data_IF_107763014273
#
_entry.id   IF_107763014273
#
_cell.length_a   1.000
_cell.length_b   1.000
_cell.length_c   1.000
_cell.angle_alpha   90.00
_cell.angle_beta   90.00
_cell.angle_gamma   90.00
#
_symmetry.space_group_name_H-M   'P 1'
#
loop_
_entity.id
_entity.type
_entity.pdbx_description
1 polymer ?
#
# COMPACT_ATOMS: atom_id res chain seq x y z
N UNK A 1 -30.38 -25.20 -26.84
CA UNK A 1 -30.46 -25.41 -25.37
C UNK A 1 -28.55 -25.61 -25.05
N UNK A 2 -27.88 -24.76 -24.69
CA UNK A 2 -26.45 -24.47 -24.23
C UNK A 2 -26.05 -25.99 -23.69
N UNK A 3 -25.34 -26.81 -23.38
CA UNK A 3 -24.78 -27.99 -22.69
C UNK A 3 -23.93 -27.21 -22.06
N UNK A 4 -23.96 -27.20 -20.79
CA UNK A 4 -23.94 -26.23 -19.21
C UNK A 4 -22.66 -27.49 -19.61
N UNK A 5 -21.36 -28.01 -19.63
CA UNK A 5 -20.17 -28.37 -19.60
C UNK A 5 -19.81 -28.54 -17.85
N UNK A 6 -20.42 -29.45 -17.19
CA UNK A 6 -20.07 -29.91 -15.60
C UNK A 6 -18.40 -30.21 -16.10
N UNK A 7 -17.82 -29.00 -15.67
CA UNK A 7 -16.63 -29.38 -14.98
C UNK A 7 -16.05 -29.93 -13.91
N UNK A 8 -15.38 -30.97 -14.20
CA UNK A 8 -14.56 -32.04 -13.12
C UNK A 8 -14.21 -31.14 -11.96
N UNK A 9 -14.44 -31.98 -10.99
CA UNK A 9 -14.38 -31.62 -9.54
C UNK A 9 -12.72 -31.12 -9.74
N UNK A 10 -12.58 -31.46 -10.28
CA UNK A 10 -10.98 -31.66 -10.04
C UNK A 10 -10.38 -29.98 -10.69
N UNK A 11 -11.15 -29.34 -11.73
CA UNK A 11 -11.66 -28.19 -12.34
C UNK A 11 -11.64 -26.85 -11.14
N UNK A 12 -12.06 -26.88 -10.14
CA UNK A 12 -12.69 -26.61 -9.41
C UNK A 12 -11.97 -26.45 -8.02
N UNK A 13 -11.05 -26.76 -7.65
CA UNK A 13 -9.96 -26.43 -7.07
C UNK A 13 -8.98 -24.90 -7.08
N UNK A 14 -8.94 -24.40 -5.80
CA UNK A 14 -8.41 -22.88 -6.19
C UNK A 14 -6.92 -23.37 -6.65
N UNK A 15 -5.78 -22.23 -7.50
CA UNK A 15 -4.43 -22.43 -8.20
C UNK A 15 -4.11 -22.71 -6.86
N UNK A 16 -2.72 -23.53 -7.31
CA UNK A 16 -1.08 -23.40 -6.41
C UNK A 16 -0.99 -21.97 -5.77
N UNK A 17 -1.21 -22.00 -4.29
CA UNK A 17 -0.65 -20.36 -3.78
C UNK A 17 -1.84 -19.31 -3.28
N UNK A 18 -2.74 -19.83 -3.62
CA UNK A 18 -4.43 -18.91 -3.59
C UNK A 18 -4.99 -19.44 -2.41
N UNK A 19 -5.05 -18.61 -1.82
CA UNK A 19 -6.02 -18.58 -0.43
C UNK A 19 -7.52 -18.22 -0.96
N UNK A 20 -8.30 -19.18 -0.15
CA UNK A 20 -9.50 -19.16 -0.71
C UNK A 20 -10.56 -19.56 0.50
N UNK A 21 -11.40 -18.64 0.81
CA UNK A 21 -12.69 -18.99 1.60
C UNK A 21 -13.93 -19.77 1.19
N UNK A 22 -15.03 -20.23 2.41
CA UNK A 22 -16.01 -21.00 1.77
C UNK A 22 -16.86 -20.10 0.64
N UNK A 23 -17.31 -18.59 0.57
CA UNK A 23 -17.84 -18.23 0.04
C UNK A 23 -17.32 -18.51 -1.51
N UNK A 24 -15.92 -17.60 -1.60
CA UNK A 24 -15.47 -18.21 -2.80
C UNK A 24 -15.28 -19.58 -3.61
N UNK A 25 -15.27 -20.78 -2.47
CA UNK A 25 -15.46 -21.78 -3.48
C UNK A 25 -17.54 -22.29 -3.73
N UNK A 26 -17.62 -21.73 -2.98
CA UNK A 26 -19.32 -22.14 -3.22
C UNK A 26 -19.77 -21.60 -4.26
N UNK A 27 -19.17 -19.77 -4.35
CA UNK A 27 -19.43 -19.26 -5.28
C UNK A 27 -18.92 -19.74 -6.76
N UNK A 28 -18.09 -20.84 -7.10
CA UNK A 28 -17.49 -21.82 -7.51
C UNK A 28 -18.33 -23.23 -7.76
N UNK A 29 -19.42 -23.19 -7.46
CA UNK A 29 -20.07 -24.90 -7.00
C UNK A 29 -19.44 -26.08 -6.45
N UNK A 30 -18.62 -25.59 -5.62
CA UNK A 30 -18.20 -26.28 -4.32
C UNK A 30 -18.74 -26.26 -3.03
N UNK A 31 -19.59 -27.30 -2.91
CA UNK A 31 -20.26 -27.35 -1.49
C UNK A 31 -19.28 -27.32 -0.50
N UNK A 32 -20.12 -27.92 0.54
CA UNK A 32 -19.40 -28.48 2.06
C UNK A 32 -18.83 -29.62 1.92
N UNK A 33 -19.50 -30.80 1.76
CA UNK A 33 -19.04 -32.18 1.56
C UNK A 33 -18.31 -32.50 0.48
N UNK A 34 -18.03 -31.88 -0.72
CA UNK A 34 -16.82 -31.48 -1.61
C UNK A 34 -15.34 -30.85 -0.60
N UNK A 35 -15.66 -29.74 0.04
CA UNK A 35 -14.66 -29.49 0.89
C UNK A 35 -14.25 -30.20 1.98
N UNK A 36 -15.17 -31.17 3.03
CA UNK A 36 -14.79 -31.82 3.72
C UNK A 36 -13.97 -33.20 2.63
N UNK A 37 -14.41 -33.53 2.14
CA UNK A 37 -13.51 -34.25 1.07
C UNK A 37 -12.47 -34.08 0.76
N UNK A 38 -12.53 -32.80 0.09
CA UNK A 38 -10.73 -32.83 -0.50
C UNK A 38 -10.03 -32.16 0.92
N UNK A 39 -10.66 -31.82 2.11
CA UNK A 39 -9.51 -31.86 3.35
C UNK A 39 -9.16 -33.36 3.69
N UNK A 40 -10.17 -34.13 3.81
CA UNK A 40 -9.85 -35.58 4.17
C UNK A 40 -8.52 -35.91 3.55
N UNK A 41 -8.78 -35.72 1.49
CA UNK A 41 -7.54 -36.56 1.01
C UNK A 41 -6.38 -36.08 0.82
N UNK A 42 -6.10 -34.54 1.17
CA UNK A 42 -5.07 -33.52 1.61
C UNK A 42 -4.90 -33.00 0.31
N UNK A 43 -6.24 -32.73 -0.34
CA UNK A 43 -6.31 -31.89 -1.83
C UNK A 43 -6.50 -30.21 -1.51
N UNK A 44 -6.92 -30.23 -0.28
CA UNK A 44 -7.02 -28.92 0.25
C UNK A 44 -6.20 -28.93 2.09
N UNK A 45 -5.59 -28.06 2.64
CA UNK A 45 -5.61 -28.03 3.74
C UNK A 45 -6.13 -26.57 4.10
N UNK A 46 -6.78 -26.75 5.36
CA UNK A 46 -7.15 -25.56 6.44
C UNK A 46 -6.33 -24.74 7.15
N UNK A 47 -5.59 -23.47 6.76
CA UNK A 47 -5.03 -22.54 6.79
C UNK A 47 -5.33 -21.45 8.33
N UNK A 48 -6.33 -21.52 8.44
CA UNK A 48 -7.51 -20.70 9.27
C UNK A 48 -8.90 -21.52 9.79
N UNK A 49 -9.84 -20.86 10.39
CA UNK A 49 -10.95 -21.42 9.92
C UNK A 49 -11.94 -20.58 9.37
N UNK A 50 -12.25 -21.62 8.19
CA UNK A 50 -13.22 -21.49 7.21
C UNK A 50 -12.19 -20.96 5.46
N UNK A 51 -10.80 -20.58 6.04
CA UNK A 51 -9.75 -20.25 4.37
C UNK A 51 -9.17 -21.79 4.69
N UNK A 52 -8.82 -22.18 2.81
CA UNK A 52 -8.15 -23.21 2.61
C UNK A 52 -6.79 -22.88 1.64
N UNK A 53 -6.05 -23.43 1.29
CA UNK A 53 -5.54 -23.50 -0.04
C UNK A 53 -4.92 -25.04 -0.18
N UNK A 54 -4.61 -25.55 -1.24
CA UNK A 54 -3.71 -26.39 -2.04
C UNK A 54 -2.64 -27.06 -1.35
N UNK A 55 -2.45 -27.67 -0.95
CA UNK A 55 -1.13 -27.87 -0.52
C UNK A 55 0.23 -27.36 -0.83
N UNK A 56 1.29 -26.86 -0.71
CA UNK A 56 2.28 -26.68 -1.45
C UNK A 56 3.34 -25.57 -0.83
N UNK A 57 4.71 -25.11 -1.11
CA UNK A 57 5.46 -24.51 -0.63
C UNK A 57 4.63 -23.21 0.48
N UNK A 58 5.83 -22.65 1.38
CA UNK A 58 5.45 -21.24 1.92
C UNK A 58 4.98 -20.37 0.76
N UNK A 59 3.75 -19.57 1.39
CA UNK A 59 2.97 -18.14 0.88
C UNK A 59 4.43 -17.06 0.63
N UNK A 60 4.08 -16.93 -0.67
CA UNK A 60 5.02 -15.59 -1.32
C UNK A 60 3.68 -14.06 -0.73
N UNK A 61 4.16 -13.44 0.21
CA UNK A 61 3.39 -12.20 0.71
C UNK A 61 2.29 -11.51 -0.68
N UNK A 62 2.78 -11.54 -1.87
CA UNK A 62 2.10 -11.50 -3.40
C UNK A 62 1.07 -12.33 -3.35
N UNK A 63 1.23 -13.69 -3.04
CA UNK A 63 0.05 -14.35 -3.18
C UNK A 63 -1.02 -14.07 -1.85
N UNK A 64 -0.69 -14.11 -0.78
CA UNK A 64 -1.52 -13.43 0.45
C UNK A 64 -1.94 -11.98 0.27
N UNK A 65 -1.74 -11.20 -0.71
CA UNK A 65 -2.18 -10.00 -0.88
C UNK A 65 -3.13 -10.20 -1.98
N UNK A 66 -3.11 -11.01 -3.17
CA UNK A 66 -3.76 -11.43 -4.28
C UNK A 66 -4.95 -11.77 -3.40
N UNK A 67 -4.98 -13.05 -2.69
CA UNK A 67 -5.80 -14.23 -2.12
C UNK A 67 -6.84 -12.96 -1.38
N UNK A 68 -6.35 -12.12 -0.96
CA UNK A 68 -6.97 -10.80 0.09
C UNK A 68 -8.35 -10.61 -0.34
N UNK A 69 -7.86 -9.65 -1.80
CA UNK A 69 -8.56 -8.92 -3.02
C UNK A 69 -9.99 -9.93 -3.75
N UNK A 70 -8.97 -11.22 -3.85
CA UNK A 70 -9.94 -12.24 -4.55
C UNK A 70 -11.44 -12.79 -3.17
N UNK A 71 -11.28 -12.82 -1.67
CA UNK A 71 -11.78 -13.16 -0.88
C UNK A 71 -12.74 -11.95 -0.34
N UNK A 72 -12.82 -10.81 -1.16
CA UNK A 72 -13.47 -9.47 -0.72
C UNK A 72 -13.08 -8.83 0.77
N UNK A 73 -11.58 -8.56 0.66
CA UNK A 73 -10.46 -8.04 1.57
C UNK A 73 -9.83 -7.34 0.63
N UNK A 74 -10.58 -5.59 0.63
CA UNK A 74 -9.73 -5.12 -0.22
C UNK A 74 -8.30 -4.36 -0.06
N UNK A 75 -7.20 -4.81 0.07
CA UNK A 75 -6.09 -4.31 0.17
C UNK A 75 -5.19 -3.87 -1.24
N UNK A 76 -4.07 -2.56 -0.83
CA UNK A 76 -3.06 -2.63 -1.94
C UNK A 76 -1.98 -2.51 -0.76
N UNK A 77 -0.60 -2.51 -1.67
CA UNK A 77 0.90 -2.35 -1.16
C UNK A 77 0.46 -0.74 -1.61
N UNK A 78 1.35 -0.20 -0.39
CA UNK A 78 1.25 1.27 -0.24
C UNK A 78 2.56 1.96 0.49
N UNK A 79 2.38 3.02 0.46
CA UNK A 79 3.82 4.07 1.53
C UNK A 79 4.82 3.65 1.05
N UNK A 80 5.41 2.88 1.69
CA UNK A 80 7.09 2.81 1.89
C UNK A 80 7.72 1.75 0.81
N UNK A 81 7.01 0.54 1.44
CA UNK A 81 7.10 -0.61 0.36
C UNK A 81 6.12 -0.55 -1.25
N UNK A 82 5.12 0.40 -1.63
CA UNK A 82 5.46 0.31 -2.78
C UNK A 82 6.60 1.40 -3.79
N UNK A 83 7.17 1.92 -2.46
CA UNK A 83 8.30 3.04 -3.21
C UNK A 83 9.51 2.30 -3.61
N UNK A 84 9.72 1.67 -2.38
CA UNK A 84 10.99 0.65 -2.91
C UNK A 84 10.68 -0.37 -3.54
N UNK A 85 9.48 -1.02 -3.74
CA UNK A 85 8.93 -1.87 -4.96
C UNK A 85 9.33 -1.44 -6.53
N UNK A 86 9.10 0.02 -6.20
CA UNK A 86 9.10 0.84 -7.40
C UNK A 86 10.54 1.48 -7.97
N UNK A 87 11.62 0.76 -6.98
CA UNK A 87 13.15 1.38 -7.42
C UNK A 87 13.40 2.43 -6.84
N UNK A 88 12.41 3.45 -5.90
CA UNK A 88 12.71 4.61 -5.35
C UNK A 88 13.73 4.49 -3.91
N UNK A 89 13.72 3.41 -3.58
CA UNK A 89 14.96 3.17 -2.21
C UNK A 89 16.01 2.70 -2.93
N UNK A 90 17.54 3.45 -2.60
CA UNK A 90 18.90 2.72 -3.01
C UNK A 90 19.38 1.58 -1.57
N UNK A 91 18.28 1.63 -0.43
CA UNK A 91 18.70 0.43 0.52
C UNK A 91 17.90 -0.40 0.50
N UNK A 92 17.60 -1.53 -0.16
CA UNK A 92 17.01 -2.21 0.35
C UNK A 92 17.53 -3.12 1.45
N UNK A 93 17.18 -3.67 2.98
CA UNK A 93 17.85 -4.09 3.91
C UNK A 93 18.08 -5.86 2.94
N UNK A 94 19.44 -5.87 3.27
CA UNK A 94 19.68 -7.00 2.41
C UNK A 94 19.40 -8.39 3.41
N UNK A 95 19.27 -7.92 4.84
CA UNK A 95 19.32 -9.29 5.50
C UNK A 95 17.60 -9.10 6.62
N UNK A 96 16.77 -10.02 6.82
CA UNK A 96 15.77 -9.92 7.76
C UNK A 96 14.17 -10.02 7.46
N UNK A 97 13.45 -9.68 8.42
CA UNK A 97 11.97 -9.90 7.50
C UNK A 97 11.48 -9.03 6.84
N UNK A 98 10.87 -9.51 6.04
CA UNK A 98 10.54 -8.14 4.72
C UNK A 98 9.53 -7.63 5.24
N UNK A 99 8.82 -6.50 5.72
CA UNK A 99 8.04 -5.48 6.30
C UNK A 99 7.07 -5.29 4.76
N UNK A 100 5.88 -5.60 4.78
CA UNK A 100 5.35 -4.90 3.36
C UNK A 100 3.78 -3.87 3.93
N UNK A 101 4.00 -2.42 3.61
CA UNK A 101 2.84 -1.74 3.99
C UNK A 101 1.73 -2.56 3.16
N UNK A 102 0.54 -2.57 4.11
CA UNK A 102 -0.86 -2.91 3.48
C UNK A 102 -1.80 -1.77 3.74
N UNK A 103 -2.36 -0.60 2.73
CA UNK A 103 -3.45 0.27 3.01
C UNK A 103 -4.83 -0.43 2.48
N UNK A 104 -6.09 -0.21 3.47
CA UNK A 104 -6.79 -0.86 3.50
C UNK A 104 -8.04 -0.35 4.09
N UNK A 105 -9.58 0.19 4.37
CA UNK A 105 -10.29 0.69 5.16
C UNK A 105 -10.95 -0.55 5.91
N UNK A 106 -10.74 -2.01 4.93
CA UNK A 106 -11.77 -3.09 5.43
C UNK A 106 -11.04 -3.61 6.64
N UNK A 107 -11.52 -4.68 6.99
CA UNK A 107 -11.02 -5.45 8.20
C UNK A 107 -10.45 -6.63 7.82
N UNK A 108 -8.67 -6.45 8.52
CA UNK A 108 -8.39 -7.41 7.72
C UNK A 108 -8.40 -8.75 8.52
N UNK A 109 -8.31 -10.01 8.19
CA UNK A 109 -8.45 -10.95 9.36
C UNK A 109 -7.39 -11.29 9.85
N UNK A 110 -7.07 -11.96 11.26
CA UNK A 110 -5.97 -11.94 12.22
C UNK A 110 -4.93 -13.23 11.28
N UNK A 111 -5.63 -14.02 10.83
CA UNK A 111 -4.78 -15.12 10.18
C UNK A 111 -3.36 -14.51 9.30
N UNK A 112 -3.94 -13.41 8.76
CA UNK A 112 -2.90 -12.47 7.73
C UNK A 112 -1.97 -12.64 8.16
N UNK A 113 -1.56 -12.67 9.60
CA UNK A 113 -0.19 -12.35 10.05
C UNK A 113 0.55 -13.23 10.55
N UNK A 114 0.03 -14.67 10.38
CA UNK A 114 0.67 -15.81 10.94
C UNK A 114 1.25 -16.69 9.62
N UNK A 115 1.48 -15.89 8.52
CA UNK A 115 1.29 -17.01 7.30
C UNK A 115 3.32 -17.62 7.04
N UNK A 116 4.22 -16.50 7.36
CA UNK A 116 5.47 -16.67 7.35
C UNK A 116 6.41 -15.80 7.99
N UNK A 117 7.89 -16.70 8.61
CA UNK A 117 8.62 -16.09 9.10
C UNK A 117 9.74 -15.11 8.78
N UNK A 118 9.18 -15.01 6.98
CA UNK A 118 10.36 -14.00 6.40
C UNK A 118 9.46 -12.91 5.87
N UNK A 119 8.04 -12.75 6.11
CA UNK A 119 7.65 -11.40 6.21
C UNK A 119 6.81 -10.78 7.13
N UNK A 120 6.54 -9.56 7.02
CA UNK A 120 5.78 -9.25 8.23
C UNK A 120 4.50 -8.21 7.80
N UNK A 121 3.14 -8.23 7.81
CA UNK A 121 2.21 -7.31 7.35
C UNK A 121 2.02 -5.90 8.09
N UNK A 122 2.62 -4.27 7.85
CA UNK A 122 1.78 -3.20 8.39
C UNK A 122 0.68 -3.08 7.57
N UNK A 123 -0.78 -2.94 8.68
CA UNK A 123 -1.89 -3.05 8.45
C UNK A 123 -2.09 -1.53 9.03
N UNK A 124 -2.24 -0.40 7.52
CA UNK A 124 -2.55 0.95 7.36
C UNK A 124 -3.93 1.18 7.47
N UNK A 125 -4.99 0.88 8.54
CA UNK A 125 -6.57 1.10 8.37
C UNK A 125 -7.15 2.16 8.91
N UNK A 126 -6.56 3.35 8.23
CA UNK A 126 -7.30 4.68 7.87
C UNK A 126 -7.65 5.41 6.40
N UNK A 127 -8.50 5.91 6.37
CA UNK A 127 -9.48 6.42 5.42
C UNK A 127 -8.66 7.99 5.34
N UNK A 128 -7.52 7.43 4.31
CA UNK A 128 -7.16 9.21 3.85
C UNK A 128 -7.62 10.18 2.85
N UNK A 129 -8.27 9.37 2.26
CA UNK A 129 -9.16 9.66 1.16
C UNK A 129 -10.33 9.44 1.23
N UNK A 130 -11.07 10.66 0.73
CA UNK A 130 -12.46 10.75 0.76
C UNK A 130 -13.19 9.67 -0.41
N UNK A 131 -12.53 9.72 -1.75
CA UNK A 131 -12.81 9.17 -3.02
C UNK A 131 -11.21 8.68 -3.40
N UNK A 132 -10.78 7.47 -3.52
CA UNK A 132 -9.31 7.22 -4.30
C UNK A 132 -9.58 7.21 -5.73
N UNK A 133 -8.78 7.96 -6.03
CA UNK A 133 -8.98 8.00 -7.98
C UNK A 133 -8.67 6.38 -8.20
N UNK A 134 -9.26 6.07 -9.20
CA UNK A 134 -9.21 4.61 -10.08
C UNK A 134 -7.59 4.21 -10.22
N UNK A 135 -7.33 5.44 -11.30
CA UNK A 135 -5.83 5.34 -11.09
C UNK A 135 -4.56 5.32 -10.54
N UNK A 136 -4.73 5.69 -8.99
CA UNK A 136 -3.94 5.66 -7.78
C UNK A 136 -3.55 4.34 -7.76
N UNK A 137 -4.09 3.22 -7.86
CA UNK A 137 -3.29 2.10 -7.55
C UNK A 137 -3.89 0.84 -8.92
N UNK A 138 -2.71 0.46 -9.13
CA UNK A 138 -2.60 -0.36 -10.56
C UNK A 138 -1.94 -1.51 -9.80
N UNK A 139 -2.68 -2.37 -11.01
CA UNK A 139 -2.24 -4.00 -11.19
C UNK A 139 -1.28 -4.39 -11.11
N UNK A 140 0.23 -5.13 -10.67
CA UNK A 140 0.99 -5.75 -11.22
C UNK A 140 0.92 -7.39 -11.40
N UNK A 141 1.23 -7.66 -12.31
CA UNK A 141 1.47 -9.28 -12.65
C UNK A 141 2.30 -9.85 -11.45
N UNK A 142 2.16 -10.72 -11.20
CA UNK A 142 3.25 -11.63 -9.91
C UNK A 142 2.40 -13.31 -10.11
N UNK A 143 3.67 -13.93 -10.21
CA UNK A 143 3.88 -15.32 -10.45
C UNK A 143 3.33 -15.67 -11.65
N UNK A 144 3.67 -17.29 -12.01
CA UNK A 144 3.49 -17.69 -12.99
C UNK A 144 1.80 -17.71 -13.98
N UNK A 145 0.79 -17.00 -12.93
CA UNK A 145 -0.56 -16.95 -13.07
C UNK A 145 -0.96 -15.69 -13.31
N UNK A 146 0.33 -14.42 -13.45
CA UNK A 146 0.21 -13.17 -13.63
C UNK A 146 -0.70 -12.68 -12.86
N UNK A 147 -0.59 -13.31 -11.49
CA UNK A 147 -2.19 -12.46 -10.34
C UNK A 147 -1.84 -11.20 -10.35
N UNK A 148 -3.14 -10.16 -10.71
CA UNK A 148 -3.47 -8.48 -10.69
C UNK A 148 -2.80 -8.32 -8.87
N UNK A 149 -1.57 -7.93 -8.28
CA UNK A 149 -1.28 -7.56 -7.51
C UNK A 149 -1.48 -5.88 -7.16
N UNK A 150 -2.78 -5.26 -6.06
CA UNK A 150 -2.13 -4.44 -6.17
C UNK A 150 -1.48 -3.41 -5.98
N UNK A 151 -0.74 -2.24 -6.11
CA UNK A 151 0.16 -1.31 -5.99
C UNK A 151 -0.22 0.08 -6.00
N UNK A 152 -0.56 0.77 -4.54
CA UNK A 152 -0.18 2.10 -4.67
C UNK A 152 0.51 2.54 -6.07
N UNK A 153 0.38 3.79 -6.77
CA UNK A 153 1.52 4.57 -7.60
C UNK A 153 2.46 5.52 -6.95
N UNK A 154 3.37 5.70 -7.11
CA UNK A 154 4.35 7.09 -6.19
C UNK A 154 3.49 8.01 -5.73
N UNK A 155 2.60 8.51 -6.70
CA UNK A 155 1.89 10.13 -5.95
C UNK A 155 1.29 9.55 -4.74
N UNK A 156 0.65 8.46 -4.76
CA UNK A 156 -0.56 7.88 -3.71
C UNK A 156 0.53 7.82 -2.75
N UNK A 157 1.68 6.66 -2.90
CA UNK A 157 2.40 6.20 -1.91
C UNK A 157 3.11 7.00 -1.24
N UNK A 158 3.79 8.28 -1.82
CA UNK A 158 4.30 9.44 -1.36
C UNK A 158 3.50 10.09 0.08
N UNK A 159 1.72 10.08 -0.47
CA UNK A 159 0.91 10.55 0.18
C UNK A 159 0.84 9.50 1.17
N UNK A 160 0.69 8.67 1.48
CA UNK A 160 0.53 7.35 2.78
C UNK A 160 1.42 7.41 3.63
N UNK A 161 2.99 7.35 2.94
CA UNK A 161 4.18 7.67 3.60
C UNK A 161 4.11 8.84 4.58
N UNK A 162 3.71 9.97 4.22
CA UNK A 162 3.68 11.01 4.91
C UNK A 162 2.30 11.46 6.00
N UNK A 163 1.70 10.44 5.67
CA UNK A 163 0.31 10.45 7.08
C UNK A 163 1.34 9.86 7.94
N UNK A 164 2.07 8.50 8.12
CA UNK A 164 2.63 8.55 9.17
C UNK A 164 3.95 8.82 9.87
N UNK A 165 4.07 10.02 9.27
CA UNK A 165 5.44 10.77 9.69
C UNK A 165 5.23 11.29 11.03
N UNK A 166 6.20 11.33 12.04
CA UNK A 166 6.07 11.82 13.74
C UNK A 166 7.17 12.36 14.00
N UNK A 167 8.28 11.90 13.72
CA UNK A 167 9.54 12.16 14.69
C UNK A 167 10.72 12.83 13.06
N UNK A 168 11.35 13.35 13.79
CA UNK A 168 12.92 13.80 12.52
C UNK A 168 13.42 13.02 11.71
N UNK A 169 13.55 11.37 11.93
CA UNK A 169 13.76 10.61 11.02
C UNK A 169 12.92 9.90 9.99
N UNK A 170 11.55 10.28 10.76
CA UNK A 170 10.99 10.21 9.26
C UNK A 170 10.80 11.02 8.08
N UNK A 171 11.65 12.51 8.67
CA UNK A 171 11.76 13.81 7.56
C UNK A 171 13.15 12.85 5.98
N UNK A 172 14.22 12.27 7.27
CA UNK A 172 15.24 12.45 6.62
C UNK A 172 14.98 10.95 5.56
N UNK A 173 13.80 10.63 5.95
CA UNK A 173 13.56 8.83 5.30
C UNK A 173 12.83 9.27 4.26
N UNK A 174 11.81 10.34 4.66
CA UNK A 174 10.63 10.71 3.43
C UNK A 174 11.36 12.00 1.91
N UNK A 175 12.63 12.31 2.64
CA UNK A 175 13.09 13.65 1.98
C UNK A 175 14.17 12.69 0.81
N UNK A 176 14.41 11.85 0.93
CA UNK A 176 15.13 10.85 0.43
C UNK A 176 14.12 10.27 -0.97
N UNK A 177 12.75 10.20 -0.61
CA UNK A 177 12.00 9.25 -1.73
C UNK A 177 11.70 10.67 -2.14
N UNK A 178 11.44 11.84 -1.67
CA UNK A 178 11.20 13.04 -2.55
C UNK A 178 12.58 13.39 -3.50
N UNK A 179 13.62 13.55 -3.31
CA UNK A 179 15.00 13.64 -3.81
C UNK A 179 14.56 12.35 -5.22
N UNK A 180 14.39 11.29 -4.72
CA UNK A 180 14.71 10.42 -6.36
C UNK A 180 13.45 10.51 -7.00
N UNK A 181 12.33 11.53 -6.58
CA UNK A 181 10.43 11.62 -7.19
C UNK A 181 11.00 12.50 -8.31
N UNK A 182 11.49 12.57 -9.25
CA UNK A 182 11.79 13.47 -10.06
C UNK A 182 10.56 13.99 -11.43
N UNK A 183 9.95 12.68 -11.64
CA UNK A 183 8.88 12.55 -12.18
C UNK A 183 7.70 12.28 -11.92
N UNK A 184 6.55 13.24 -11.50
CA UNK A 184 5.09 12.60 -11.14
C UNK A 184 4.47 13.11 -11.71
N UNK A 185 3.05 12.56 -11.94
CA UNK A 185 1.94 13.27 -12.55
C UNK A 185 1.25 14.47 -12.19
N UNK A 186 1.46 15.57 -12.48
CA UNK A 186 0.75 16.88 -12.24
C UNK A 186 -0.97 16.87 -11.76
N UNK A 187 -1.64 16.09 -12.67
CA UNK A 187 -3.03 15.75 -12.64
C UNK A 187 -3.09 14.97 -11.34
N UNK A 188 -2.57 13.83 -11.67
CA UNK A 188 -2.60 12.74 -10.20
C UNK A 188 -2.80 13.17 -8.85
N UNK A 189 -1.55 14.09 -8.73
CA UNK A 189 -1.20 14.48 -7.59
C UNK A 189 -1.86 15.97 -6.71
N UNK A 190 -2.60 16.63 -8.23
CA UNK A 190 -3.76 17.46 -7.57
C UNK A 190 -5.33 16.75 -7.55
N UNK A 191 -5.40 15.69 -8.00
CA UNK A 191 -6.75 15.06 -7.51
C UNK A 191 -6.28 14.36 -6.43
N UNK A 192 -5.15 13.37 -6.23
CA UNK A 192 -5.12 13.20 -4.73
C UNK A 192 -4.97 14.10 -3.39
N UNK A 193 -4.04 14.95 -3.35
CA UNK A 193 -4.35 16.62 -2.56
C UNK A 193 -5.58 16.59 -2.61
N UNK A 194 -6.54 17.20 -3.64
CA UNK A 194 -8.11 17.37 -3.45
C UNK A 194 -8.71 16.35 -2.62
N UNK A 195 -8.12 14.92 -2.73
CA UNK A 195 -9.70 14.04 -2.32
C UNK A 195 -8.63 13.71 -0.64
N UNK A 196 -7.70 13.56 -0.80
CA UNK A 196 -6.78 13.47 0.99
C UNK A 196 -7.89 14.36 1.85
N UNK A 197 -8.19 13.56 3.05
CA UNK A 197 -8.56 14.07 4.38
C UNK A 197 -7.69 14.55 5.20
N UNK A 198 -6.34 13.93 5.19
CA UNK A 198 -5.41 14.26 5.57
C UNK A 198 -4.51 15.66 5.64
N UNK A 199 -4.86 16.67 6.47
CA UNK A 199 -3.84 17.71 6.68
C UNK A 199 -2.62 17.66 6.30
N UNK A 200 -2.09 17.37 8.18
CA UNK A 200 -0.68 17.10 7.72
C UNK A 200 0.24 16.42 6.57
N UNK A 201 -0.37 15.18 5.91
CA UNK A 201 -0.07 14.66 4.72
C UNK A 201 0.39 15.66 3.83
N UNK A 202 -0.99 16.60 3.76
CA UNK A 202 -0.98 17.56 2.10
C UNK A 202 -0.28 18.45 2.22
N UNK A 203 -0.05 18.54 3.99
CA UNK A 203 1.33 20.34 4.26
C UNK A 203 2.81 19.66 3.96
N UNK A 204 2.99 17.61 4.49
CA UNK A 204 3.96 17.40 4.24
C UNK A 204 4.66 17.15 2.89
N UNK A 205 3.51 16.70 2.16
CA UNK A 205 3.80 16.64 0.73
C UNK A 205 4.17 17.84 -0.31
N UNK A 206 3.38 18.88 0.10
CA UNK A 206 3.66 20.56 -0.75
C UNK A 206 5.02 20.88 -0.02
N UNK A 207 5.52 20.61 1.02
CA UNK A 207 6.70 21.00 1.35
C UNK A 207 7.56 20.38 1.07
N UNK A 208 7.78 19.13 1.21
CA UNK A 208 9.14 18.24 0.68
C UNK A 208 8.86 18.44 -1.45
N UNK A 209 8.10 18.82 -1.66
CA UNK A 209 8.00 19.65 -3.13
C UNK A 209 8.58 20.45 -3.56
N UNK A 210 8.33 21.41 -2.67
CA UNK A 210 8.75 22.76 -2.83
C UNK A 210 10.19 23.30 -2.04
N UNK A 211 10.93 21.94 -0.89
CA UNK A 211 12.06 22.05 -1.08
C UNK A 211 12.95 21.45 -2.16
N UNK A 212 12.50 20.22 -2.97
CA UNK A 212 13.30 20.03 -4.02
C UNK A 212 12.78 20.11 -5.80
N UNK A 213 11.78 21.55 -5.51
CA UNK A 213 11.64 22.17 -6.67
C UNK A 213 11.93 21.24 -8.34
N UNK A 214 10.86 19.54 -8.17
CA UNK A 214 11.26 19.24 -9.70
C UNK A 214 10.27 19.72 -10.34
N UNK A 215 10.60 19.93 -11.23
CA UNK A 215 9.70 20.42 -12.80
C UNK A 215 8.24 19.89 -12.57
N UNK A 216 8.40 18.92 -12.02
CA UNK A 216 6.36 18.41 -11.78
C UNK A 216 5.80 19.17 -10.87
N UNK A 217 6.33 20.25 -10.07
CA UNK A 217 5.94 21.04 -9.37
C UNK A 217 5.50 21.98 -9.24
N UNK A 218 6.64 22.91 -10.36
CA UNK A 218 5.89 23.97 -11.21
C UNK A 218 4.54 24.17 -11.89
N UNK A 219 4.32 22.54 -12.34
CA UNK A 219 3.03 22.28 -13.37
C UNK A 219 1.90 22.10 -12.16
N UNK A 220 1.95 22.13 -10.90
CA UNK A 220 0.78 21.88 -9.84
C UNK A 220 0.11 22.88 -9.38
N UNK A 221 -0.68 22.53 -9.69
CA UNK A 221 -2.16 23.87 -9.07
C UNK A 221 -2.63 23.48 -7.72
N UNK A 222 -1.98 24.29 -6.63
CA UNK A 222 -2.54 23.86 -5.35
C UNK A 222 -3.73 25.11 -4.49
N UNK A 223 -4.10 26.20 -5.60
CA UNK A 223 -4.98 27.08 -5.36
C UNK A 223 -6.25 26.51 -4.40
N UNK A 224 -7.02 25.21 -4.78
CA UNK A 224 -8.09 24.55 -4.05
C UNK A 224 -7.62 23.19 -3.06
N UNK A 225 -6.12 23.41 -2.86
CA UNK A 225 -6.45 22.16 -2.16
C UNK A 225 -6.01 22.95 -0.52
N UNK A 226 -7.32 22.79 0.37
CA UNK A 226 -7.92 22.79 1.65
C UNK A 226 -6.56 22.01 2.41
N UNK A 227 -5.50 23.57 2.75
CA UNK A 227 -4.40 22.79 4.27
C UNK A 227 -4.95 23.11 5.21
N UNK A 228 -6.34 23.02 5.76
CA UNK A 228 -6.82 23.07 7.06
C UNK A 228 -6.09 24.56 7.64
N UNK A 229 -6.28 24.90 8.79
CA UNK A 229 -6.34 25.79 9.62
C UNK A 229 -5.67 25.51 11.24
N UNK A 230 -4.57 26.38 11.75
CA UNK A 230 -3.49 26.30 12.59
C UNK A 230 -2.66 25.45 12.61
N UNK A 231 -1.33 25.16 13.64
CA UNK A 231 -0.25 25.08 13.05
C UNK A 231 -0.08 23.38 14.03
N UNK A 232 1.00 22.51 13.37
CA UNK A 232 1.03 21.07 13.51
C UNK A 232 2.48 21.05 13.80
N UNK A 233 2.14 20.04 15.15
CA UNK A 233 3.58 19.66 15.96
C UNK A 233 4.06 18.55 15.10
N UNK A 234 5.13 18.43 14.80
CA UNK A 234 5.02 17.00 14.16
C UNK A 234 6.61 16.55 15.03
N UNK A 235 7.37 17.50 14.74
CA UNK A 235 8.93 16.93 15.02
C UNK A 235 8.98 18.36 16.66
N UNK A 236 8.78 17.61 17.95
CA UNK A 236 9.52 18.34 19.08
C UNK A 236 10.47 18.83 19.30
N UNK A 237 10.89 20.17 19.48
CA UNK A 237 12.22 21.33 19.41
C UNK A 237 12.25 21.55 17.79
N UNK A 238 11.99 21.20 16.83
CA UNK A 238 11.94 21.49 15.56
C UNK A 238 11.23 22.85 15.31
N UNK A 239 11.75 23.66 14.13
CA UNK A 239 11.47 24.96 13.23
C UNK A 239 10.40 25.21 12.65
N UNK A 240 9.28 26.27 13.00
CA UNK A 240 8.09 26.68 12.61
C UNK A 240 8.41 27.22 11.00
N UNK A 241 7.77 26.08 9.82
CA UNK A 241 7.74 26.96 8.82
C UNK A 241 6.44 27.60 8.42
N UNK A 242 6.14 29.11 8.08
CA UNK A 242 5.60 29.99 8.62
C UNK A 242 4.90 29.31 7.23
N UNK A 243 4.68 28.84 6.04
CA UNK A 243 4.40 28.88 5.09
C UNK A 243 3.36 27.63 5.14
N UNK A 244 3.30 26.34 5.43
CA UNK A 244 2.65 25.24 5.25
C UNK A 244 2.27 24.75 6.76
N UNK A 245 2.82 26.06 8.07
CA UNK A 245 2.42 25.94 9.52
C UNK A 245 2.13 24.68 10.06
N UNK A 246 3.44 23.70 9.42
CA UNK A 246 4.45 22.80 10.39
C UNK A 246 5.50 22.79 10.87
N UNK A 247 5.82 22.17 12.19
CA UNK A 247 7.28 22.04 12.87
C UNK A 247 7.98 20.81 11.66
N UNK A 248 9.13 21.76 11.20
CA UNK A 248 10.07 20.70 10.62
C UNK A 248 11.72 20.68 11.57
N UNK A 249 12.46 19.61 11.18
CA UNK A 249 13.70 19.40 11.51
C UNK A 249 14.87 20.48 11.58
N UNK A 250 15.01 20.93 12.55
CA UNK A 250 15.96 22.41 12.22
C UNK A 250 17.30 22.51 11.14
N UNK A 251 17.71 21.31 10.87
CA UNK A 251 18.35 21.39 9.83
C UNK A 251 18.24 20.95 8.56
N UNK A 252 16.44 21.66 8.18
CA UNK A 252 15.81 21.31 6.90
C UNK A 252 14.51 22.59 6.76
N UNK A 253 15.13 23.51 7.21
CA UNK A 253 14.27 24.77 6.89
C UNK A 253 14.71 25.31 5.89
N UNK A 254 13.75 25.71 5.34
CA UNK A 254 13.64 26.02 3.88
C UNK A 254 14.35 27.74 4.48
N UNK A 255 15.51 28.58 3.72
CA UNK A 255 16.26 29.09 4.03
C UNK A 255 17.57 29.03 4.60
N UNK A 256 18.13 28.08 5.21
CA UNK A 256 19.67 28.07 5.64
C UNK A 256 20.08 28.14 3.98
N UNK A 257 20.14 28.71 3.07
CA UNK A 257 21.22 28.93 2.49
C UNK A 257 22.39 29.24 3.68
N UNK A 258 23.53 28.29 3.52
CA UNK A 258 24.49 28.62 3.88
C UNK A 258 25.31 29.92 3.30
N UNK A 259 25.53 31.27 3.57
CA UNK A 259 26.27 32.09 3.50
C UNK A 259 27.83 31.36 3.58
N UNK A 260 28.40 30.85 2.67
CA UNK A 260 29.87 30.58 2.55
C UNK A 260 30.59 32.04 2.19
N UNK A 261 30.78 32.52 3.37
CA UNK A 261 31.75 33.63 3.34
C UNK A 261 33.56 32.94 3.80
#
# INVERSE_FOLDING_TARGET
MATVSKKRPLDRLPPEGQLVNRAWLQARGVDRPLVDSWLRSGKLVAVSHGVYRRPGPPLKWEQVVYSLNEIGVRVHVGGRSALELQGLAHYLPLQGVTRVSLYTTSRVPAWVQAFSAEYRFTIHRRRLFKTLPSVAVVPKPFGAWDWPVPYATVELALLELLADVRQAADFDFADKFFEATTMLRPALVRELLLACSHVLAKRLFLWFAARHRHAWFSKLDTKRVDLGRGKRLVVKGGALDARYQITVPRGMTHGSEQSIF
#
